data_IF_728126879334
#
_entry.id   IF_728126879334
#
_cell.length_a   1.000
_cell.length_b   1.000
_cell.length_c   1.000
_cell.angle_alpha   90.00
_cell.angle_beta   90.00
_cell.angle_gamma   90.00
#
_symmetry.space_group_name_H-M   'P 1'
#
loop_
_entity.id
_entity.type
_entity.pdbx_description
1 polymer ?
#
# COMPACT_ATOMS: atom_id res chain seq x y z
N UNK A 1 15.43 4.98 -27.36
CA UNK A 1 16.33 6.11 -26.79
C UNK A 1 16.20 5.34 -25.42
N UNK A 2 17.50 4.93 -24.75
CA UNK A 2 18.57 4.75 -23.58
C UNK A 2 17.34 5.15 -22.50
N UNK A 3 17.00 4.09 -22.02
CA UNK A 3 16.74 4.17 -20.05
C UNK A 3 17.75 3.51 -19.34
N UNK A 4 18.82 4.45 -19.42
CA UNK A 4 20.31 4.56 -18.26
C UNK A 4 19.44 4.02 -17.06
N UNK A 5 19.98 2.93 -16.32
CA UNK A 5 20.19 2.65 -15.01
C UNK A 5 20.41 3.24 -14.34
N UNK A 6 19.19 4.46 -13.65
CA UNK A 6 19.06 5.53 -12.60
C UNK A 6 17.65 5.74 -11.77
N UNK A 7 17.23 3.91 -12.26
CA UNK A 7 16.01 4.79 -11.54
C UNK A 7 15.70 2.97 -10.87
N UNK A 8 15.25 3.28 -9.42
CA UNK A 8 14.89 2.36 -8.59
C UNK A 8 14.22 1.50 -8.98
N UNK A 9 13.30 -0.19 -7.86
CA UNK A 9 12.42 -0.79 -8.86
C UNK A 9 11.17 0.16 -8.89
N UNK A 10 10.86 -0.86 -10.42
CA UNK A 10 9.67 -0.22 -10.24
C UNK A 10 8.24 -1.10 -10.10
N UNK A 11 6.88 -0.52 -9.25
CA UNK A 11 5.92 -1.65 -8.81
C UNK A 11 4.86 -2.05 -10.36
N UNK A 12 5.61 -1.86 -11.36
CA UNK A 12 4.57 -1.91 -12.83
C UNK A 12 3.36 -1.01 -13.49
N UNK A 13 3.21 -0.65 -14.60
CA UNK A 13 2.00 -0.12 -14.75
C UNK A 13 1.82 -0.41 -16.39
N UNK A 14 0.96 -0.69 -17.15
CA UNK A 14 0.30 -0.24 -18.31
C UNK A 14 1.15 1.15 -19.18
N UNK A 15 1.62 1.08 -20.06
CA UNK A 15 1.83 2.47 -20.90
C UNK A 15 2.10 3.51 -20.28
N UNK A 16 3.78 3.14 -19.25
CA UNK A 16 4.00 4.46 -18.72
C UNK A 16 3.50 4.82 -17.10
N UNK A 17 2.47 4.26 -16.66
CA UNK A 17 1.66 4.31 -15.22
C UNK A 17 2.52 3.93 -14.43
N UNK A 18 2.61 4.07 -13.45
CA UNK A 18 3.71 3.89 -11.88
C UNK A 18 2.23 2.30 -11.55
N UNK A 19 2.52 1.91 -10.65
CA UNK A 19 1.70 0.92 -9.78
C UNK A 19 1.55 1.65 -8.23
N UNK A 20 0.89 0.82 -7.56
CA UNK A 20 0.35 1.13 -6.10
C UNK A 20 0.22 -0.09 -5.89
N UNK A 21 0.82 -0.21 -4.48
CA UNK A 21 1.29 -1.47 -3.20
C UNK A 21 0.16 -0.52 -1.88
N UNK A 22 -0.83 -1.15 -1.72
CA UNK A 22 -1.52 -1.26 -0.59
C UNK A 22 -0.95 -2.24 0.82
N UNK A 23 0.37 -1.66 1.49
CA UNK A 23 0.68 -2.14 2.67
C UNK A 23 -0.31 -2.26 3.61
N UNK A 24 -0.46 -2.99 4.20
CA UNK A 24 -1.07 -3.09 6.05
C UNK A 24 -0.09 -3.73 6.59
N UNK A 25 0.00 -2.59 7.75
CA UNK A 25 1.15 -3.07 9.33
C UNK A 25 0.37 -2.88 10.28
N UNK A 26 -0.01 -4.02 10.87
CA UNK A 26 -0.94 -3.47 12.07
C UNK A 26 -0.02 -3.63 13.38
N UNK A 27 1.20 -3.59 13.09
CA UNK A 27 2.41 -3.49 13.97
C UNK A 27 3.00 -1.95 13.96
N UNK A 28 2.77 -1.85 12.82
CA UNK A 28 3.78 0.37 12.66
C UNK A 28 2.81 0.92 13.42
N UNK A 29 1.79 0.90 14.00
CA UNK A 29 1.15 2.57 14.82
C UNK A 29 0.59 3.51 13.68
N UNK A 30 0.46 3.04 12.28
CA UNK A 30 0.57 4.12 11.16
C UNK A 30 1.44 4.54 10.58
N UNK A 31 3.03 4.43 11.15
CA UNK A 31 4.45 4.93 11.05
C UNK A 31 5.17 4.16 11.30
N UNK A 32 4.96 2.91 10.13
CA UNK A 32 5.89 1.89 9.87
C UNK A 32 6.83 2.03 9.08
N UNK A 33 7.93 1.89 9.97
CA UNK A 33 9.22 1.89 9.32
C UNK A 33 9.38 1.82 8.19
N UNK A 34 9.00 0.13 7.40
CA UNK A 34 8.59 -0.88 6.28
C UNK A 34 8.14 0.09 5.09
N UNK A 35 6.93 0.81 5.36
CA UNK A 35 5.82 1.37 4.35
C UNK A 35 6.78 2.78 3.77
N UNK A 36 7.69 3.60 4.89
CA UNK A 36 8.67 4.35 4.66
C UNK A 36 9.86 4.04 3.76
N UNK A 37 10.68 3.15 4.40
CA UNK A 37 11.70 2.46 3.65
C UNK A 37 11.15 2.44 2.09
N UNK A 38 10.30 1.17 2.02
CA UNK A 38 10.11 0.75 0.98
C UNK A 38 9.47 1.68 -0.13
N UNK A 39 8.66 3.02 0.01
CA UNK A 39 8.92 3.94 -0.58
C UNK A 39 9.95 5.09 -0.92
N UNK A 40 10.38 4.85 -0.27
CA UNK A 40 12.58 5.11 -0.28
C UNK A 40 13.35 4.41 -1.28
N UNK A 41 13.01 3.34 -1.13
CA UNK A 41 13.62 2.41 -2.53
C UNK A 41 12.88 2.17 -3.89
N UNK A 42 11.69 2.49 -3.76
CA UNK A 42 10.98 2.94 -5.30
C UNK A 42 11.20 4.40 -5.78
N UNK A 43 11.32 4.34 -7.06
CA UNK A 43 11.53 5.52 -7.87
C UNK A 43 10.38 5.73 -9.01
N UNK A 44 9.97 6.89 -8.99
CA UNK A 44 9.87 8.05 -8.53
C UNK A 44 8.81 7.42 -7.28
N UNK A 45 9.18 7.24 -5.86
CA UNK A 45 8.48 6.71 -4.97
C UNK A 45 7.67 7.73 -4.27
N UNK A 46 6.24 7.34 -3.75
CA UNK A 46 5.47 7.99 -2.87
C UNK A 46 5.03 7.39 -1.27
N UNK A 47 4.81 7.67 -0.34
CA UNK A 47 4.39 7.21 0.95
C UNK A 47 2.93 8.27 1.49
N UNK A 48 1.97 7.35 0.97
CA UNK A 48 0.79 7.67 1.94
C UNK A 48 0.19 6.72 3.11
N UNK A 49 0.08 7.58 4.13
CA UNK A 49 -0.18 7.06 5.60
C UNK A 49 -1.84 7.88 5.72
N UNK A 50 -2.77 6.31 5.48
CA UNK A 50 -4.03 6.13 6.12
C UNK A 50 -4.41 7.15 6.97
N UNK A 51 -3.68 7.18 8.12
CA UNK A 51 -3.79 8.01 9.34
C UNK A 51 -3.61 9.41 9.21
N UNK A 52 -2.69 9.84 8.22
CA UNK A 52 -2.72 11.63 7.72
C UNK A 52 -4.11 11.56 7.24
N UNK A 53 -4.42 11.02 6.64
CA UNK A 53 -6.45 11.28 5.70
C UNK A 53 -7.47 11.18 6.73
N UNK A 54 -7.26 10.20 8.32
CA UNK A 54 -7.82 10.20 9.06
C UNK A 54 -7.60 11.57 9.82
N UNK A 55 -6.11 12.00 10.17
CA UNK A 55 -6.16 13.02 10.53
C UNK A 55 -6.63 14.67 9.75
N UNK A 56 -6.76 14.95 8.58
CA UNK A 56 -7.36 16.05 8.05
C UNK A 56 -8.75 15.84 8.50
N UNK A 57 -9.89 14.88 8.67
CA UNK A 57 -10.83 14.99 9.21
C UNK A 57 -11.06 15.76 10.39
N UNK A 58 -12.03 16.68 10.60
CA UNK A 58 -11.66 17.56 11.77
C UNK A 58 -13.13 17.25 12.62
N UNK A 59 -13.59 17.31 14.16
CA UNK A 59 -14.34 17.03 14.68
C UNK A 59 -14.31 15.79 15.61
N UNK A 60 -15.17 15.49 16.63
CA UNK A 60 -15.53 14.43 17.61
C UNK A 60 -14.63 13.43 16.85
N UNK A 61 -13.61 12.23 17.86
CA UNK A 61 -13.07 11.16 17.20
C UNK A 61 -14.28 9.80 18.05
N UNK A 62 -14.95 9.37 17.27
CA UNK A 62 -16.17 8.33 18.10
C UNK A 62 -14.69 7.49 18.47
N UNK A 63 -15.24 6.34 19.20
CA UNK A 63 -15.27 5.56 19.72
C UNK A 63 -15.06 4.07 18.48
N UNK A 64 -13.79 3.55 18.66
CA UNK A 64 -13.63 2.86 17.25
C UNK A 64 -14.63 1.41 16.82
N UNK A 65 -15.71 0.78 18.43
CA UNK A 65 -16.61 0.03 17.96
C UNK A 65 -17.81 0.85 17.22
N UNK A 66 -18.13 2.31 16.96
CA UNK A 66 -18.75 2.76 16.66
C UNK A 66 -18.89 2.87 15.05
N UNK A 67 -20.23 2.59 14.76
CA UNK A 67 -20.10 2.49 12.67
C UNK A 67 -19.93 4.13 12.71
N UNK A 68 -19.79 5.34 13.19
CA UNK A 68 -19.39 6.41 12.70
C UNK A 68 -17.52 6.46 12.54
N UNK A 69 -17.19 5.53 13.54
CA UNK A 69 -15.62 4.93 13.43
C UNK A 69 -14.99 4.71 12.03
N UNK A 70 -16.25 3.63 11.77
CA UNK A 70 -16.18 3.08 10.35
C UNK A 70 -16.02 3.45 9.14
N UNK A 71 -17.14 4.72 9.15
CA UNK A 71 -17.73 5.84 8.03
C UNK A 71 -15.84 6.89 7.86
N UNK A 72 -15.71 7.59 9.16
CA UNK A 72 -14.31 7.92 9.01
C UNK A 72 -13.55 7.28 8.29
N UNK A 73 -12.88 5.71 9.06
CA UNK A 73 -12.25 5.04 8.24
C UNK A 73 -12.31 4.55 6.91
N UNK A 74 -13.41 4.51 6.17
CA UNK A 74 -13.58 4.07 5.13
C UNK A 74 -13.85 5.54 3.88
N UNK A 75 -13.70 6.58 4.26
CA UNK A 75 -13.56 8.04 3.88
C UNK A 75 -12.11 8.48 3.93
N UNK A 76 -11.62 7.89 4.63
CA UNK A 76 -10.23 8.74 4.72
C UNK A 76 -9.08 7.74 4.02
N UNK A 77 -9.60 6.15 3.79
CA UNK A 77 -9.50 5.32 3.14
C UNK A 77 -9.41 5.58 1.50
N UNK A 78 -10.75 5.73 0.99
CA UNK A 78 -11.16 6.30 -0.31
C UNK A 78 -10.20 7.66 -1.01
N UNK A 79 -10.16 8.41 -0.12
CA UNK A 79 -9.45 9.41 -0.35
C UNK A 79 -8.04 9.18 -0.49
N UNK A 80 -7.34 8.44 0.09
CA UNK A 80 -5.70 7.71 0.03
C UNK A 80 -6.01 7.04 -1.10
N UNK A 81 -7.27 6.36 -1.36
CA UNK A 81 -6.81 5.59 -2.94
C UNK A 81 -6.82 6.52 -3.60
N UNK A 82 -7.66 7.84 -3.96
CA UNK A 82 -7.34 8.51 -4.86
C UNK A 82 -6.56 9.48 -5.32
N UNK A 83 -6.18 9.59 -4.05
CA UNK A 83 -4.43 10.05 -4.16
C UNK A 83 -3.65 9.62 -4.94
N UNK A 84 -3.48 8.35 -4.12
CA UNK A 84 -2.87 6.86 -5.05
C UNK A 84 -2.76 6.75 -6.42
N UNK A 85 -3.78 6.84 -7.21
CA UNK A 85 -4.08 6.38 -8.81
C UNK A 85 -3.69 7.82 -9.10
N UNK A 86 -4.39 8.59 -8.70
CA UNK A 86 -3.52 10.03 -9.43
C UNK A 86 -2.23 10.30 -9.40
N UNK A 87 -1.02 10.29 -8.60
CA UNK A 87 0.49 9.79 -8.62
C UNK A 87 0.87 8.70 -9.49
N UNK A 88 -0.42 7.73 -9.60
CA UNK A 88 0.42 6.19 -10.29
C UNK A 88 -0.13 6.54 -11.85
N UNK A 89 -1.09 7.16 -12.21
CA UNK A 89 -1.35 7.79 -13.48
C UNK A 89 -0.10 8.60 -14.08
N UNK A 90 0.62 9.41 -13.52
CA UNK A 90 1.86 10.43 -13.67
C UNK A 90 3.46 9.56 -13.56
N UNK A 91 3.26 7.93 -13.42
CA UNK A 91 4.23 7.34 -13.36
C UNK A 91 4.92 6.99 -11.82
N UNK A 92 4.64 7.80 -10.87
CA UNK A 92 5.05 7.74 -9.50
C UNK A 92 4.36 5.85 -8.85
N UNK A 93 5.49 5.48 -7.80
CA UNK A 93 5.54 4.36 -7.43
C UNK A 93 5.06 4.90 -6.18
N UNK A 94 3.44 4.39 -5.68
CA UNK A 94 3.17 4.87 -4.40
C UNK A 94 2.53 3.27 -3.53
N UNK A 95 3.22 3.37 -2.44
CA UNK A 95 3.04 2.92 -0.85
C UNK A 95 1.95 4.11 -0.54
N UNK A 96 1.03 3.25 -0.01
CA UNK A 96 -0.02 2.98 0.86
C UNK A 96 -0.55 2.44 2.03
N UNK A 97 0.16 3.01 3.09
CA UNK A 97 0.14 2.54 4.42
C UNK A 97 -1.38 1.84 5.38
N UNK A 98 -1.42 0.74 5.39
CA UNK A 98 -2.69 0.93 6.28
C UNK A 98 -2.33 0.29 7.86
N UNK A 99 -2.99 1.01 8.97
CA UNK A 99 -2.95 0.15 9.94
C UNK A 99 -3.90 -1.25 10.11
N UNK A 100 -4.82 -0.80 9.57
CA UNK A 100 -5.88 -2.21 9.63
C UNK A 100 -6.30 -2.88 7.75
N UNK A 101 -6.08 -3.72 7.67
CA UNK A 101 -6.99 -4.36 6.84
C UNK A 101 -8.13 -4.12 5.77
N UNK A 102 -8.43 -3.43 4.68
CA UNK A 102 -9.35 -2.88 4.41
C UNK A 102 -10.66 -3.59 4.44
N UNK A 103 -11.71 -3.37 4.52
CA UNK A 103 -12.83 -4.35 5.02
C UNK A 103 -13.18 -4.46 3.38
N UNK A 104 -12.48 -4.03 3.18
CA UNK A 104 -13.11 -4.15 1.33
C UNK A 104 -11.80 -3.48 0.46
N UNK A 105 -11.47 -3.95 -0.57
CA UNK A 105 -10.59 -3.53 -1.36
C UNK A 105 -11.20 -2.65 -2.40
N UNK A 106 -12.31 -3.22 -3.05
CA UNK A 106 -13.20 -2.41 -3.50
C UNK A 106 -12.58 -1.33 -4.59
N UNK A 107 -12.25 0.04 -3.46
CA UNK A 107 -11.78 1.14 -4.30
C UNK A 107 -10.59 1.22 -4.72
N UNK A 108 -10.08 0.18 -4.75
CA UNK A 108 -8.53 0.35 -5.01
C UNK A 108 -8.74 -0.68 -6.28
N UNK A 109 -9.53 -1.77 -6.13
CA UNK A 109 -9.80 -2.32 -7.64
C UNK A 109 -10.22 -1.53 -8.26
N UNK A 110 -11.59 -0.91 -8.23
CA UNK A 110 -12.37 0.00 -8.98
C UNK A 110 -11.16 1.15 -10.12
N UNK A 111 -10.54 1.61 -9.17
CA UNK A 111 -9.36 2.82 -9.34
C UNK A 111 -8.62 2.05 -10.35
N UNK A 112 -7.50 0.72 -9.96
CA UNK A 112 -7.05 -0.04 -10.71
C UNK A 112 -7.59 -0.15 -11.78
N UNK A 113 -9.15 -0.50 -12.28
CA UNK A 113 -9.71 -1.35 -13.57
C UNK A 113 -9.75 0.20 -14.41
N UNK A 114 -10.04 1.45 -13.71
CA UNK A 114 -10.18 2.63 -14.64
C UNK A 114 -8.97 2.98 -14.44
N UNK A 115 -7.94 2.98 -14.16
CA UNK A 115 -6.43 3.78 -15.09
C UNK A 115 -5.74 3.00 -15.70
N UNK A 116 -5.91 1.28 -15.30
CA UNK A 116 -4.95 0.30 -15.78
C UNK A 116 -3.40 0.35 -15.23
N UNK A 117 -3.51 0.75 -14.26
CA UNK A 117 -2.08 0.99 -12.87
C UNK A 117 -2.43 -0.36 -12.19
N UNK A 118 -1.25 -1.04 -12.17
CA UNK A 118 -1.20 -2.18 -11.37
C UNK A 118 -1.71 -2.15 -9.62
N UNK A 119 -2.38 -3.05 -9.29
CA UNK A 119 -2.54 -2.83 -7.43
C UNK A 119 -2.14 -4.16 -7.12
N UNK A 120 -0.95 -3.83 -5.91
CA UNK A 120 -0.25 -4.96 -4.99
C UNK A 120 -1.17 -4.87 -4.27
N UNK A 121 -0.94 -6.13 -3.08
CA UNK A 121 -1.61 -5.91 -1.49
C UNK A 121 -1.05 -6.60 -0.78
N UNK A 122 -0.69 -6.33 0.13
CA UNK A 122 0.66 -7.02 0.96
C UNK A 122 0.30 -6.55 2.36
N UNK A 123 0.00 -8.06 3.56
CA UNK A 123 -0.67 -7.51 4.93
C UNK A 123 1.22 -8.40 5.66
N UNK A 124 1.90 -7.48 6.89
CA UNK A 124 2.69 -7.86 7.31
C UNK A 124 1.88 -8.16 8.67
N UNK A 125 2.57 -9.69 9.21
CA UNK A 125 1.67 -10.40 9.84
C UNK A 125 3.11 -11.04 10.95
N UNK A 126 3.14 -10.09 12.44
CA UNK A 126 3.93 -10.93 13.18
C UNK A 126 3.48 -12.38 13.48
N UNK A 127 3.81 -13.17 12.58
CA UNK A 127 3.69 -14.37 13.28
C UNK A 127 3.93 -15.18 11.62
N UNK A 128 3.58 -16.51 12.21
CA UNK A 128 3.20 -17.27 11.01
C UNK A 128 1.89 -17.26 9.91
N UNK A 129 2.18 -16.97 9.18
CA UNK A 129 0.69 -16.48 8.18
C UNK A 129 -0.08 -17.55 8.53
N UNK A 130 -1.33 -17.68 8.30
CA UNK A 130 -2.68 -18.51 8.56
C UNK A 130 -2.47 -19.11 7.11
N UNK A 131 -1.83 -19.85 7.19
CA UNK A 131 -2.14 -20.99 5.70
C UNK A 131 -3.12 -20.54 4.61
N UNK A 132 -2.73 -20.54 3.44
CA UNK A 132 -3.43 -19.83 2.42
C UNK A 132 -3.69 -18.49 2.13
N UNK A 133 -2.95 -17.80 2.94
CA UNK A 133 -3.06 -16.12 2.78
C UNK A 133 -1.73 -15.67 1.37
N UNK A 134 -2.55 -15.73 0.21
CA UNK A 134 -1.48 -15.15 -0.73
C UNK A 134 -1.02 -13.73 -0.60
N UNK A 135 -1.46 -13.10 0.48
CA UNK A 135 -1.06 -11.67 0.70
C UNK A 135 -0.54 -11.42 2.07
N UNK A 136 0.00 -12.28 2.73
CA UNK A 136 0.80 -12.28 3.87
C UNK A 136 2.34 -12.36 4.13
N UNK A 137 2.75 -11.85 4.21
CA UNK A 137 4.07 -11.85 5.06
C UNK A 137 4.65 -11.81 6.54
N UNK A 138 5.07 -13.16 7.04
CA UNK A 138 5.91 -13.26 8.01
C UNK A 138 7.27 -12.51 8.69
N UNK A 139 7.06 -11.08 9.37
CA UNK A 139 7.70 -10.29 9.91
C UNK A 139 8.12 -10.92 11.15
N UNK A 140 8.31 -12.07 11.50
CA UNK A 140 8.69 -12.98 12.94
C UNK A 140 10.27 -13.09 12.57
N UNK A 141 10.88 -12.56 13.57
CA UNK A 141 12.23 -11.64 13.07
C UNK A 141 12.63 -11.33 12.07
N UNK A 142 12.37 -10.40 11.37
CA UNK A 142 13.11 -9.70 10.10
C UNK A 142 13.30 -8.01 10.96
N UNK A 143 14.15 -7.72 10.76
CA UNK A 143 14.18 -6.24 10.64
C UNK A 143 13.17 -5.30 9.34
N UNK A 144 13.56 -3.87 9.60
CA UNK A 144 12.71 -3.46 8.31
C UNK A 144 13.10 -3.66 6.97
N UNK A 145 14.24 -3.59 6.89
CA UNK A 145 15.25 -3.41 6.06
C UNK A 145 15.14 -5.06 5.17
N UNK A 146 15.35 -6.10 5.75
CA UNK A 146 14.74 -7.80 5.72
C UNK A 146 13.47 -7.56 5.07
N UNK A 147 12.10 -6.96 6.18
CA UNK A 147 11.05 -6.46 5.71
C UNK A 147 10.89 -5.70 4.31
N UNK A 148 11.74 -4.92 3.67
CA UNK A 148 11.35 -4.26 2.85
C UNK A 148 11.72 -4.87 1.76
N UNK A 149 13.31 -5.71 1.46
CA UNK A 149 13.79 -6.17 0.75
C UNK A 149 12.74 -7.69 0.05
N UNK A 150 12.15 -8.55 1.42
CA UNK A 150 11.05 -9.23 1.23
C UNK A 150 10.01 -8.82 0.15
N UNK A 151 9.27 -7.68 0.41
CA UNK A 151 8.20 -7.15 -0.02
C UNK A 151 8.76 -6.65 -1.49
N UNK A 152 9.82 -6.24 -1.80
CA UNK A 152 10.03 -5.72 -2.91
C UNK A 152 10.38 -7.17 -3.79
N UNK A 153 10.81 -8.23 -3.28
CA UNK A 153 11.13 -9.93 -4.19
C UNK A 153 9.87 -10.22 -4.41
N UNK A 154 8.88 -10.08 -3.51
CA UNK A 154 7.34 -10.42 -3.82
C UNK A 154 7.08 -9.77 -4.75
N UNK A 155 6.88 -8.16 -4.69
CA UNK A 155 6.37 -7.56 -5.83
C UNK A 155 6.69 -8.02 -7.28
N UNK A 156 8.26 -7.69 -7.37
CA UNK A 156 8.68 -8.37 -8.46
C UNK A 156 8.38 -9.63 -9.34
N UNK A 157 8.40 -10.40 -8.08
CA UNK A 157 7.66 -11.82 -8.59
C UNK A 157 6.65 -11.97 -8.40
N UNK A 158 5.62 -10.57 -8.83
CA UNK A 158 4.20 -10.89 -9.10
C UNK A 158 3.01 -11.25 -8.23
N UNK A 159 3.88 -12.11 -7.36
CA UNK A 159 2.85 -12.96 -6.09
C UNK A 159 1.94 -12.44 -5.60
N UNK A 160 2.05 -10.77 -5.12
CA UNK A 160 1.12 -10.31 -4.69
C UNK A 160 -0.03 -9.18 -5.57
N UNK A 161 0.36 -9.80 -6.85
CA UNK A 161 -0.64 -9.07 -7.92
C UNK A 161 -1.90 -9.13 -7.00
N UNK A 162 -2.84 -8.55 -7.38
CA UNK A 162 -4.66 -8.56 -7.48
C UNK A 162 -4.58 -8.73 -8.96
N UNK A 163 -4.50 -9.88 -8.93
CA UNK A 163 -4.62 -9.98 -10.73
C UNK A 163 -6.02 -10.16 -11.34
N UNK A 164 -6.55 -9.83 -12.08
CA UNK A 164 -8.25 -9.23 -12.47
C UNK A 164 -9.09 -10.15 -11.88
#
# INVERSE_FOLDING_TARGET
MNRTTEGGPELGGGRGAGGVVVLVDPSGAGDGPVAAQLARELNPGVHLRTADFLRAIRGDQPPPHLPEAGRRHAAALAAAAQAAFAYATRGYQVVVECRTAPAALDTFRRESRATGTTLHYVVLHPGPAPDGTTHTLDTTDLTTETTTKSVLAALTHRTHLLGW
#
